data_IF_508557155266
#
_entry.id   IF_508557155266
#
_cell.length_a   1.000
_cell.length_b   1.000
_cell.length_c   1.000
_cell.angle_alpha   90.00
_cell.angle_beta   90.00
_cell.angle_gamma   90.00
#
_symmetry.space_group_name_H-M   'P 1'
#
loop_
_entity.id
_entity.type
_entity.pdbx_description
1 polymer ?
#
# COMPACT_ATOMS: atom_id res chain seq x y z
N UNK A 1 48.58 -21.10 17.15
CA UNK A 1 46.91 -21.01 16.64
C UNK A 1 46.54 -19.85 17.22
N UNK A 2 45.85 -18.53 16.59
CA UNK A 2 45.18 -17.75 16.99
C UNK A 2 43.92 -18.34 16.31
N UNK A 3 43.06 -18.77 17.24
CA UNK A 3 40.98 -18.92 16.39
C UNK A 3 41.27 -17.20 16.68
N UNK A 4 40.52 -16.73 15.09
CA UNK A 4 40.14 -15.99 14.74
C UNK A 4 38.29 -15.78 14.91
N UNK A 5 37.70 -15.38 16.41
CA UNK A 5 36.50 -15.04 16.60
C UNK A 5 36.08 -14.14 15.77
N UNK A 6 35.13 -14.54 14.86
CA UNK A 6 34.28 -12.93 14.15
C UNK A 6 33.02 -13.47 14.94
N UNK A 7 32.55 -12.27 15.13
CA UNK A 7 31.03 -12.50 15.47
C UNK A 7 30.42 -12.51 14.16
N UNK A 8 29.11 -13.34 14.34
CA UNK A 8 28.24 -13.19 12.85
C UNK A 8 27.91 -11.44 12.48
N UNK A 9 28.08 -10.64 11.57
CA UNK A 9 27.68 -9.92 11.28
C UNK A 9 26.28 -9.83 10.80
N UNK A 10 25.33 -9.93 11.63
CA UNK A 10 24.14 -9.33 11.72
C UNK A 10 23.76 -8.48 11.21
N UNK A 11 23.52 -7.91 9.78
CA UNK A 11 22.96 -7.05 8.98
C UNK A 11 22.00 -6.64 9.55
N UNK A 12 22.17 -5.02 10.42
CA UNK A 12 21.32 -4.13 11.16
C UNK A 12 19.84 -4.79 10.17
N UNK A 13 18.91 -5.65 11.21
CA UNK A 13 17.00 -5.47 10.65
C UNK A 13 16.84 -4.14 10.41
N UNK A 14 16.63 -3.79 8.74
CA UNK A 14 16.50 -2.61 8.52
C UNK A 14 14.86 -2.48 9.26
N UNK A 15 14.38 -1.71 10.31
CA UNK A 15 13.51 -1.60 11.40
C UNK A 15 12.71 -0.18 10.47
N UNK A 16 11.57 -0.85 10.13
CA UNK A 16 10.58 0.78 9.71
C UNK A 16 10.08 0.94 10.52
N UNK A 17 9.45 2.25 10.84
CA UNK A 17 9.06 3.06 11.98
C UNK A 17 8.15 2.49 12.73
N UNK A 18 6.98 1.51 11.98
CA UNK A 18 5.83 0.40 12.73
C UNK A 18 6.89 -0.21 13.45
N UNK A 19 8.46 -1.06 13.34
CA UNK A 19 8.85 -1.73 14.23
C UNK A 19 9.55 -1.17 15.59
N UNK A 20 10.41 -0.19 14.93
CA UNK A 20 11.09 0.53 16.12
C UNK A 20 9.81 1.44 17.16
N UNK A 21 8.91 2.05 16.62
CA UNK A 21 7.63 2.83 17.47
C UNK A 21 7.32 1.47 18.51
N UNK A 22 7.33 0.71 18.26
CA UNK A 22 6.55 -0.93 18.79
C UNK A 22 7.57 -1.23 19.73
N UNK A 23 9.10 -1.39 19.57
CA UNK A 23 9.94 -1.23 20.43
C UNK A 23 9.93 -0.46 21.70
N UNK A 24 9.79 0.64 21.02
CA UNK A 24 9.99 2.05 21.87
C UNK A 24 8.58 2.16 22.85
N UNK A 25 7.64 1.70 22.73
CA UNK A 25 6.22 1.19 23.48
C UNK A 25 6.18 0.27 23.86
N UNK A 26 6.65 -1.04 23.99
CA UNK A 26 6.81 -1.96 24.65
C UNK A 26 7.57 -3.14 23.92
N UNK A 27 8.94 -3.27 24.56
CA UNK A 27 10.00 -3.66 23.79
C UNK A 27 9.77 -5.64 23.84
N UNK A 28 9.24 -5.86 25.13
CA UNK A 28 8.73 -7.49 24.69
C UNK A 28 7.69 -7.42 23.79
N UNK A 29 7.07 -6.81 23.14
CA UNK A 29 5.88 -6.75 22.20
C UNK A 29 6.63 -6.70 20.74
N UNK A 30 7.53 -5.45 20.88
CA UNK A 30 8.33 -5.71 19.93
C UNK A 30 9.48 -6.88 19.23
N UNK A 31 9.89 -7.61 20.29
CA UNK A 31 10.62 -8.66 20.15
C UNK A 31 9.60 -9.81 20.19
N UNK A 32 8.51 -10.09 20.64
CA UNK A 32 7.51 -11.23 20.26
C UNK A 32 6.93 -11.07 18.73
N UNK A 33 6.62 -9.99 17.90
CA UNK A 33 6.08 -9.62 16.89
C UNK A 33 7.27 -9.63 15.79
N UNK A 34 8.47 -9.11 16.00
CA UNK A 34 9.26 -8.95 14.56
C UNK A 34 10.66 -9.78 15.34
N UNK A 35 11.49 -9.92 16.30
CA UNK A 35 12.24 -10.70 16.60
C UNK A 35 12.03 -12.09 16.28
N UNK A 36 10.76 -12.76 16.78
CA UNK A 36 10.30 -13.92 17.07
C UNK A 36 9.17 -14.28 15.82
N UNK A 37 8.94 -13.17 15.20
CA UNK A 37 7.35 -13.18 13.97
C UNK A 37 6.68 -13.61 14.27
N UNK A 38 6.34 -13.97 15.70
CA UNK A 38 4.88 -14.11 16.33
C UNK A 38 3.97 -13.13 15.91
N UNK A 39 3.44 -12.56 15.09
CA UNK A 39 1.85 -12.10 15.00
C UNK A 39 0.61 -12.55 15.10
N UNK A 40 0.05 -11.82 15.94
CA UNK A 40 -1.54 -12.49 16.37
C UNK A 40 -1.71 -13.14 14.58
N UNK A 41 -2.67 -13.99 14.23
CA UNK A 41 -3.54 -14.18 13.12
C UNK A 41 -5.10 -13.45 12.97
N UNK A 42 -4.97 -12.33 12.96
CA UNK A 42 -6.17 -11.43 13.00
C UNK A 42 -6.22 -10.28 11.67
N UNK A 43 -6.93 -10.34 11.34
CA UNK A 43 -7.49 -9.20 10.26
C UNK A 43 -7.82 -7.72 10.63
N UNK A 44 -6.99 -6.62 10.13
CA UNK A 44 -6.53 -5.31 10.63
C UNK A 44 -7.79 -4.62 9.58
N UNK A 45 -9.01 -4.22 9.77
CA UNK A 45 -9.68 -3.55 8.57
C UNK A 45 -9.37 -2.48 8.48
N UNK A 46 -8.82 -1.60 9.35
CA UNK A 46 -8.64 -0.37 9.22
C UNK A 46 -7.40 -0.58 7.89
N UNK A 47 -5.95 -0.86 8.18
CA UNK A 47 -4.87 -1.80 7.37
C UNK A 47 -5.59 -1.25 6.11
N UNK A 48 -6.43 -2.89 5.86
CA UNK A 48 -6.68 -2.93 4.86
C UNK A 48 -7.61 -2.41 3.76
N UNK A 49 -8.40 -1.57 4.61
CA UNK A 49 -9.52 -0.29 3.91
C UNK A 49 -8.52 0.68 3.86
N UNK A 50 -7.33 1.16 3.92
CA UNK A 50 -6.07 1.99 3.75
C UNK A 50 -5.39 1.37 2.60
N UNK A 51 -5.10 0.04 2.72
CA UNK A 51 -4.70 -0.21 1.37
C UNK A 51 -4.88 -0.54 0.22
N UNK A 52 -6.26 -0.55 0.01
CA UNK A 52 -7.27 -0.54 -0.51
C UNK A 52 -6.89 0.80 -1.67
N UNK A 53 -7.57 1.66 -0.69
CA UNK A 53 -7.54 3.52 -0.99
C UNK A 53 -6.09 3.42 -1.56
N UNK A 54 -5.09 3.11 -1.07
CA UNK A 54 -3.67 3.93 -1.71
C UNK A 54 -3.47 3.29 -3.41
N UNK A 55 -3.74 1.56 -3.04
CA UNK A 55 -3.66 1.21 -4.38
C UNK A 55 -4.66 1.98 -5.23
N UNK A 56 -5.84 2.05 -5.06
CA UNK A 56 -6.31 2.79 -6.12
C UNK A 56 -5.75 4.63 -6.34
N UNK A 57 -5.20 5.07 -5.52
CA UNK A 57 -4.71 6.13 -6.14
C UNK A 57 -3.58 6.02 -6.72
N UNK A 58 -2.81 4.99 -6.32
CA UNK A 58 -1.44 4.55 -7.09
C UNK A 58 -1.29 4.07 -8.50
N UNK A 59 -2.67 3.20 -8.62
CA UNK A 59 -3.13 2.43 -9.81
C UNK A 59 -3.61 3.71 -10.84
N UNK A 60 -4.17 4.88 -10.19
CA UNK A 60 -4.92 5.49 -10.88
C UNK A 60 -4.12 6.43 -11.75
N UNK A 61 -2.72 6.77 -11.07
CA UNK A 61 -1.57 7.73 -11.32
C UNK A 61 -1.06 6.98 -12.55
N UNK A 62 -0.63 5.69 -11.84
CA UNK A 62 0.29 4.58 -13.07
C UNK A 62 -0.53 4.93 -14.44
N UNK A 63 -2.09 4.47 -13.98
CA UNK A 63 -2.57 4.29 -15.58
C UNK A 63 -2.65 5.94 -16.27
N UNK A 64 -2.82 7.07 -15.68
CA UNK A 64 -2.77 8.34 -16.17
C UNK A 64 -1.70 8.57 -16.85
N UNK A 65 -0.81 7.91 -16.73
CA UNK A 65 1.00 8.33 -17.08
C UNK A 65 1.18 7.25 -18.50
N UNK A 66 0.53 6.29 -18.25
CA UNK A 66 0.38 5.16 -19.51
C UNK A 66 -0.70 5.81 -20.97
N UNK A 67 -1.78 6.42 -20.12
CA UNK A 67 -3.03 6.11 -21.27
C UNK A 67 -3.23 7.85 -21.86
N UNK A 68 -2.46 8.46 -20.82
CA UNK A 68 -2.56 9.85 -21.28
C UNK A 68 -1.16 10.63 -21.76
N UNK A 69 -0.17 10.43 -20.66
CA UNK A 69 1.47 11.24 -20.29
C UNK A 69 1.93 10.45 -21.90
N UNK A 70 1.29 8.81 -21.89
CA UNK A 70 2.58 8.31 -22.93
C UNK A 70 2.19 8.17 -24.25
N UNK A 71 0.63 7.82 -24.68
CA UNK A 71 -0.33 7.89 -25.66
C UNK A 71 -0.48 8.97 -26.24
N UNK A 72 0.00 9.03 -27.85
CA UNK A 72 -0.90 10.28 -28.41
C UNK A 72 -2.40 10.04 -28.66
N UNK A 73 -3.27 10.46 -28.32
CA UNK A 73 -4.61 10.69 -29.00
C UNK A 73 -5.64 10.65 -27.51
N UNK A 74 -5.61 10.29 -26.35
CA UNK A 74 -6.72 10.04 -25.30
C UNK A 74 -6.31 12.02 -24.98
N UNK A 75 -7.57 12.23 -24.56
CA UNK A 75 -7.90 13.23 -23.75
C UNK A 75 -8.43 12.71 -22.00
N UNK A 76 -7.63 13.38 -21.24
CA UNK A 76 -8.34 13.54 -19.72
C UNK A 76 -10.19 13.66 -19.96
N UNK A 77 -10.50 15.09 -20.74
CA UNK A 77 -11.85 15.30 -20.84
C UNK A 77 -12.99 14.01 -21.40
N UNK A 78 -12.35 12.64 -21.85
CA UNK A 78 -13.34 11.92 -22.42
C UNK A 78 -13.60 11.55 -21.16
N UNK A 79 -15.41 11.29 -21.32
CA UNK A 79 -15.79 10.61 -19.82
C UNK A 79 -16.04 8.91 -20.08
N UNK A 80 -15.92 8.40 -21.19
CA UNK A 80 -15.32 7.06 -21.37
C UNK A 80 -13.76 6.91 -20.45
N UNK A 81 -12.87 7.44 -20.94
CA UNK A 81 -11.25 7.48 -20.64
C UNK A 81 -11.62 7.98 -19.06
N UNK A 82 -11.95 8.53 -18.41
CA UNK A 82 -12.39 8.98 -16.72
C UNK A 82 -12.94 7.62 -16.21
N UNK A 83 -13.98 7.37 -17.06
CA UNK A 83 -14.91 5.85 -16.25
C UNK A 83 -13.63 4.62 -16.43
N UNK A 84 -12.91 4.33 -17.38
CA UNK A 84 -12.17 3.35 -17.46
C UNK A 84 -11.15 3.30 -16.30
N UNK A 85 -10.47 4.56 -16.73
CA UNK A 85 -9.45 4.80 -15.40
C UNK A 85 -10.25 4.58 -13.95
N UNK A 86 -11.11 5.01 -13.58
CA UNK A 86 -11.68 4.58 -12.55
C UNK A 86 -12.19 2.74 -12.50
N UNK A 87 -12.79 2.38 -13.12
CA UNK A 87 -12.91 0.89 -12.57
C UNK A 87 -11.91 0.12 -13.25
N UNK A 88 -10.61 0.43 -13.61
CA UNK A 88 -9.46 -0.40 -13.39
C UNK A 88 -8.59 0.07 -12.16
N UNK A 89 -8.72 1.23 -11.38
CA UNK A 89 -7.87 1.61 -10.09
C UNK A 89 -9.33 1.16 -9.21
N UNK A 90 -10.20 0.89 -9.48
CA UNK A 90 -11.11 0.32 -8.57
C UNK A 90 -11.07 -1.14 -8.50
N UNK A 91 -11.31 -1.68 -9.33
CA UNK A 91 -10.49 -3.12 -9.73
C UNK A 91 -9.22 -3.64 -9.07
N UNK A 92 -8.23 -2.79 -9.32
CA UNK A 92 -7.30 -3.04 -8.25
C UNK A 92 -6.99 -2.77 -7.16
N UNK A 93 -7.70 -1.80 -6.41
CA UNK A 93 -7.94 -1.90 -4.78
C UNK A 93 -8.58 -3.03 -4.30
N UNK A 94 -9.46 -3.50 -5.15
CA UNK A 94 -10.62 -4.36 -4.85
C UNK A 94 -9.57 -6.19 -4.97
N UNK A 95 -8.27 -5.81 -5.98
CA UNK A 95 -7.91 -6.95 -6.12
C UNK A 95 -6.14 -7.34 -5.36
N UNK A 96 -5.46 -5.85 -4.71
CA UNK A 96 -4.57 -6.19 -3.57
C UNK A 96 -5.00 -6.34 -2.40
N UNK A 97 -6.14 -6.07 -2.23
CA UNK A 97 -7.23 -6.99 -1.00
C UNK A 97 -6.81 -8.44 -1.56
N UNK A 98 -6.93 -8.91 -2.69
CA UNK A 98 -7.03 -10.98 -2.43
C UNK A 98 -5.57 -10.93 -3.05
N UNK A 99 -4.57 -11.13 -1.64
CA UNK A 99 -3.26 -11.92 -1.99
C UNK A 99 -3.74 -13.49 -2.21
N UNK A 100 -2.95 -13.93 -3.00
CA UNK A 100 -2.68 -15.31 -3.46
C UNK A 100 -1.83 -16.12 -2.27
N UNK A 101 -1.49 -17.04 -1.68
CA UNK A 101 -0.71 -17.91 -1.14
C UNK A 101 0.20 -18.77 -2.08
N UNK A 102 1.13 -19.22 -1.62
CA UNK A 102 1.98 -20.36 -2.51
C UNK A 102 1.26 -21.56 -2.93
N UNK A 103 -0.17 -22.00 -2.16
CA UNK A 103 -0.75 -23.28 -3.15
C UNK A 103 -1.98 -22.68 -4.13
N UNK A 104 -1.72 -21.05 -4.31
CA UNK A 104 -2.68 -20.50 -5.14
C UNK A 104 -4.21 -20.21 -4.34
N UNK A 105 -4.48 -20.84 -3.43
CA UNK A 105 -5.37 -20.22 -2.36
C UNK A 105 -5.68 -18.56 -2.12
N UNK A 106 -6.55 -17.95 -2.07
CA UNK A 106 -6.58 -16.63 -1.97
C UNK A 106 -6.86 -16.47 -0.38
N UNK A 107 -6.32 -15.97 0.30
CA UNK A 107 -6.06 -15.27 1.98
C UNK A 107 -5.23 -14.10 2.16
N UNK A 108 -5.28 -12.95 1.47
CA UNK A 108 -5.65 -11.45 2.09
C UNK A 108 -6.51 -10.28 1.79
N UNK A 109 -7.65 -11.14 1.01
CA UNK A 109 -9.00 -10.11 0.80
C UNK A 109 -9.21 -9.34 2.17
N UNK A 110 -9.59 -7.41 1.49
CA UNK A 110 -10.17 -7.39 2.27
C UNK A 110 -11.76 -8.28 2.27
N UNK A 111 -12.25 -8.79 3.46
CA UNK A 111 -13.16 -9.19 4.15
C UNK A 111 -14.09 -8.32 4.53
N UNK A 112 -14.91 -8.17 4.09
CA UNK A 112 -15.99 -7.76 4.83
C UNK A 112 -16.31 -7.76 6.54
N UNK A 113 -16.13 -6.56 7.03
CA UNK A 113 -16.49 -6.88 8.30
C UNK A 113 -17.73 -7.43 8.56
N UNK A 114 -17.95 -8.54 9.40
CA UNK A 114 -18.77 -8.81 9.76
C UNK A 114 -20.10 -7.48 10.45
N UNK A 115 -21.39 -7.42 10.44
CA UNK A 115 -21.87 -6.80 10.45
C UNK A 115 -21.95 -6.22 12.22
N UNK A 116 -21.65 -7.02 12.97
CA UNK A 116 -21.66 -7.55 14.70
C UNK A 116 -20.47 -6.64 14.86
N UNK A 117 -19.37 -6.51 14.21
CA UNK A 117 -17.89 -5.90 14.14
C UNK A 117 -18.04 -4.14 14.09
N UNK A 118 -16.73 -3.85 15.76
CA UNK A 118 -16.56 -2.59 15.54
C UNK A 118 -16.25 -1.77 14.59
N UNK A 119 -16.04 -2.64 13.31
CA UNK A 119 -15.44 -1.72 11.91
C UNK A 119 -16.47 -1.96 10.53
N UNK A 120 -17.73 -2.67 11.51
CA UNK A 120 -18.63 -2.87 10.16
C UNK A 120 -18.55 -1.95 8.96
N UNK A 121 -18.76 -0.36 9.40
CA UNK A 121 -18.73 0.83 8.66
C UNK A 121 -17.95 0.62 7.46
N UNK A 122 -16.83 0.33 7.46
CA UNK A 122 -15.16 -0.29 6.43
C UNK A 122 -16.02 -0.99 5.52
N UNK A 123 -17.09 -1.33 4.98
CA UNK A 123 -17.84 -1.84 3.97
C UNK A 123 -17.08 -1.57 2.78
N UNK A 124 -17.37 -2.22 1.65
CA UNK A 124 -17.28 -2.17 0.06
C UNK A 124 -17.76 -0.96 -0.08
N UNK A 125 -19.09 -0.53 0.00
CA UNK A 125 -19.86 0.51 -0.51
C UNK A 125 -19.18 1.38 0.26
N UNK A 126 -18.32 1.60 1.41
CA UNK A 126 -17.79 3.01 2.10
C UNK A 126 -16.27 2.80 1.22
N UNK A 127 -15.87 2.21 1.21
CA UNK A 127 -14.54 2.12 -0.16
C UNK A 127 -14.70 2.80 -1.44
N UNK A 128 -15.90 2.63 -1.69
CA UNK A 128 -16.26 3.10 -2.99
C UNK A 128 -16.86 4.66 -3.07
N UNK A 129 -17.83 4.68 -1.92
CA UNK A 129 -17.44 6.15 -2.27
C UNK A 129 -16.54 7.00 -1.91
N UNK A 130 -15.24 6.44 -0.86
CA UNK A 130 -13.81 7.05 -0.38
C UNK A 130 -13.35 7.20 -2.04
N UNK A 131 -13.35 6.16 -2.67
CA UNK A 131 -12.62 6.13 -4.26
C UNK A 131 -13.24 7.33 -5.23
N UNK A 132 -14.92 7.34 -5.34
CA UNK A 132 -15.36 7.98 -6.28
C UNK A 132 -15.14 9.39 -5.53
N UNK A 133 -15.14 9.95 -4.26
CA UNK A 133 -14.66 11.44 -3.73
C UNK A 133 -13.23 11.74 -4.07
N UNK A 134 -12.13 10.53 -3.89
CA UNK A 134 -11.01 10.77 -4.44
C UNK A 134 -10.57 11.17 -5.64
N UNK A 135 -11.41 9.92 -6.49
CA UNK A 135 -11.07 10.62 -8.29
C UNK A 135 -11.85 12.06 -8.50
N UNK A 136 -12.79 12.64 -7.53
CA UNK A 136 -13.27 14.00 -8.53
C UNK A 136 -12.03 14.73 -8.05
N UNK A 137 -11.91 15.10 -6.73
CA UNK A 137 -10.66 15.30 -6.73
C UNK A 137 -9.38 15.25 -7.47
N UNK A 138 -9.08 13.88 -7.52
CA UNK A 138 -7.63 13.96 -8.66
C UNK A 138 -8.59 14.86 -9.95
N UNK A 139 -9.21 14.51 -10.34
CA UNK A 139 -9.56 15.24 -11.85
C UNK A 139 -9.57 16.38 -11.80
N UNK A 140 -10.03 17.36 -10.61
CA UNK A 140 -9.61 18.62 -10.46
C UNK A 140 -8.57 19.15 -10.24
N UNK A 141 -7.38 17.97 -9.48
CA UNK A 141 -6.18 18.64 -9.29
C UNK A 141 -5.10 18.28 -10.72
N UNK A 142 -5.89 17.48 -12.06
CA UNK A 142 -5.08 17.24 -13.25
C UNK A 142 -5.73 18.42 -14.15
N UNK A 143 -7.05 18.71 -14.07
CA UNK A 143 -7.59 20.05 -14.97
C UNK A 143 -6.80 21.10 -14.60
N UNK A 144 -6.75 21.18 -12.80
CA UNK A 144 -5.88 22.68 -12.90
C UNK A 144 -4.44 22.70 -13.30
N UNK A 145 -3.95 21.79 -13.35
CA UNK A 145 -2.31 21.67 -13.58
C UNK A 145 -1.06 21.27 -12.22
N UNK A 146 -2.30 21.71 -10.91
CA UNK A 146 -1.61 22.25 -9.79
C UNK A 146 -0.65 20.83 -9.35
N UNK A 147 -0.18 19.90 -9.63
CA UNK A 147 0.64 18.91 -9.20
C UNK A 147 0.68 18.36 -10.51
N UNK A 148 2.20 18.49 -10.85
CA UNK A 148 3.03 17.55 -11.83
C UNK A 148 3.91 16.51 -10.63
N UNK A 149 2.75 15.31 -10.45
CA UNK A 149 3.66 14.17 -10.05
C UNK A 149 4.76 13.69 -10.63
N UNK A 150 5.74 14.01 -10.67
CA UNK A 150 7.22 13.93 -11.44
C UNK A 150 7.36 12.29 -11.21
N UNK A 151 7.41 11.47 -10.28
CA UNK A 151 7.70 10.05 -9.74
C UNK A 151 7.06 10.16 -8.45
N UNK A 152 6.59 8.83 -8.48
CA UNK A 152 6.07 7.99 -7.28
C UNK A 152 7.10 7.22 -6.59
N UNK A 153 7.14 7.35 -5.34
CA UNK A 153 8.74 6.37 -4.44
C UNK A 153 8.73 5.75 -5.42
N UNK A 154 10.07 5.60 -5.37
CA UNK A 154 10.72 4.49 -5.71
C UNK A 154 11.90 4.04 -4.70
N UNK A 155 11.53 2.89 -4.29
CA UNK A 155 13.06 1.78 -3.67
C UNK A 155 13.73 2.62 -4.32
N UNK A 156 14.70 3.93 -3.42
CA UNK A 156 16.31 3.46 -3.52
C UNK A 156 17.15 2.72 -2.46
N UNK A 157 17.87 1.85 -3.10
CA UNK A 157 19.36 1.56 -2.32
C UNK A 157 20.19 2.83 -1.55
N UNK A 158 20.26 3.21 -0.72
CA UNK A 158 21.01 3.86 0.27
C UNK A 158 21.97 3.15 0.53
N UNK A 159 23.26 3.44 -0.13
CA UNK A 159 24.26 2.75 0.18
C UNK A 159 25.24 3.85 1.12
N UNK A 160 25.07 3.50 2.60
CA UNK A 160 25.19 3.42 3.68
C UNK A 160 26.83 3.83 3.67
N UNK A 161 27.50 4.99 3.44
CA UNK A 161 28.80 5.19 3.84
C UNK A 161 29.32 4.18 5.42
N UNK A 162 29.57 3.65 5.43
CA UNK A 162 30.63 2.59 6.03
C UNK A 162 29.93 2.58 7.39
N UNK A 163 28.95 0.98 7.68
CA UNK A 163 28.71 0.49 8.88
C UNK A 163 29.69 0.72 10.03
N UNK A 164 30.27 1.57 10.80
CA UNK A 164 30.03 1.69 12.13
C UNK A 164 29.23 2.53 12.58
#
# INVERSE_FOLDING_TARGET
MTIKLSLPITEPLVFDNSTLSTFQRCPRKGFYQYALQRSPSGTNYPIQFGVGYHKFRETLEALYIKIIVNKEGNSLDDSKTQRLLYELAFKAAMQVTRLKDAEGKSYLGWKEPPIEHRHAFLSEHRLDKTCTAAFEMWLNEKEEEKILIILSEQSFDLDLMNGE
#
